data_IF_884420741298
#
_entry.id   IF_884420741298
#
_cell.length_a   1.000
_cell.length_b   1.000
_cell.length_c   1.000
_cell.angle_alpha   90.00
_cell.angle_beta   90.00
_cell.angle_gamma   90.00
#
_symmetry.space_group_name_H-M   'P 1'
#
loop_
_entity.id
_entity.type
_entity.pdbx_description
1 polymer ?
#
# COMPACT_ATOMS: atom_id res chain seq x y z
N UNK A 1 7.91 -8.05 10.15
CA UNK A 1 8.74 -6.93 9.32
C UNK A 1 8.00 -5.56 9.39
N UNK A 2 6.63 -5.54 9.16
CA UNK A 2 6.00 -4.22 8.79
C UNK A 2 5.63 -3.33 10.71
N UNK A 3 5.50 -4.94 11.70
CA UNK A 3 5.76 -3.81 12.90
C UNK A 3 7.17 -3.58 12.98
N UNK A 4 7.86 -4.05 12.74
CA UNK A 4 9.48 -3.17 12.95
C UNK A 4 9.86 -2.21 12.27
N UNK A 5 9.05 -1.79 10.87
CA UNK A 5 9.04 -0.68 10.32
C UNK A 5 8.38 0.33 11.19
N UNK A 6 6.88 -0.01 11.41
CA UNK A 6 5.91 1.14 12.41
C UNK A 6 6.62 1.13 13.78
N UNK A 7 7.81 0.49 14.16
CA UNK A 7 8.16 0.67 15.40
C UNK A 7 9.77 1.48 15.06
N UNK A 8 9.80 1.78 13.92
CA UNK A 8 11.64 2.79 13.68
C UNK A 8 12.26 1.89 13.83
N UNK A 9 12.25 0.37 13.88
CA UNK A 9 13.58 -0.46 14.19
C UNK A 9 14.26 -0.89 13.20
N UNK A 10 13.13 -1.09 12.00
CA UNK A 10 14.22 -1.00 10.27
C UNK A 10 13.84 0.40 9.78
N UNK A 11 14.23 0.97 9.10
CA UNK A 11 14.86 1.95 8.15
C UNK A 11 13.33 1.86 6.73
N UNK A 12 12.96 2.67 6.76
CA UNK A 12 11.66 2.93 5.47
C UNK A 12 11.93 4.57 5.25
N UNK A 13 11.01 4.25 4.23
CA UNK A 13 11.09 5.82 3.71
C UNK A 13 9.65 6.34 3.93
N UNK A 14 9.26 6.96 4.81
CA UNK A 14 7.72 7.03 5.20
C UNK A 14 7.34 8.06 4.18
N UNK A 15 6.13 8.08 3.79
CA UNK A 15 5.38 9.14 2.62
C UNK A 15 4.47 9.93 3.32
N UNK A 16 3.81 9.07 4.68
CA UNK A 16 2.84 9.44 4.71
C UNK A 16 2.15 8.80 6.25
N UNK A 17 1.89 9.27 7.02
CA UNK A 17 1.10 8.81 8.14
C UNK A 17 0.35 9.36 8.85
N UNK A 18 -0.41 9.13 9.94
CA UNK A 18 -1.96 8.84 10.44
C UNK A 18 -1.70 8.49 11.99
N UNK A 19 -2.92 8.48 12.83
CA UNK A 19 -2.67 7.78 14.46
C UNK A 19 -2.65 6.47 13.96
N UNK A 20 -3.68 6.12 12.74
CA UNK A 20 -3.40 4.55 12.83
C UNK A 20 -3.16 3.75 11.34
N UNK A 21 -2.34 4.50 10.51
CA UNK A 21 -1.33 4.17 9.47
C UNK A 21 -0.19 4.59 9.06
N UNK A 22 0.59 4.00 8.24
CA UNK A 22 1.54 4.58 7.96
C UNK A 22 2.07 3.74 6.62
N UNK A 23 2.18 5.13 5.72
CA UNK A 23 2.38 4.35 4.36
C UNK A 23 4.62 4.74 4.13
N UNK A 24 4.62 3.90 3.30
CA UNK A 24 6.07 3.80 3.34
C UNK A 24 6.20 3.03 1.72
N UNK A 25 7.33 3.32 1.11
CA UNK A 25 8.03 2.94 -0.50
C UNK A 25 8.11 1.64 -0.17
N UNK A 26 7.41 0.72 -0.89
CA UNK A 26 7.87 -0.70 -0.81
C UNK A 26 9.41 -1.14 -1.37
N UNK A 27 10.26 -1.74 -0.50
CA UNK A 27 11.30 -2.15 -0.62
C UNK A 27 11.67 -2.94 -1.95
N UNK A 28 10.71 -3.80 -2.08
CA UNK A 28 11.05 -4.77 -3.25
C UNK A 28 9.80 -4.21 -4.57
N UNK A 29 9.81 -3.37 -4.95
CA UNK A 29 8.41 -2.78 -6.02
C UNK A 29 8.04 -3.77 -7.07
N UNK A 30 7.01 -4.15 -7.90
CA UNK A 30 6.73 -4.34 -9.25
C UNK A 30 7.01 -3.52 -10.23
N UNK A 31 6.36 -2.31 -9.16
CA UNK A 31 6.06 -1.17 -10.04
C UNK A 31 7.45 -0.08 -9.25
N UNK A 32 7.87 1.11 -10.14
CA UNK A 32 8.09 2.26 -9.37
C UNK A 32 7.22 3.23 -8.82
N UNK A 33 7.40 3.32 -7.53
CA UNK A 33 6.93 4.30 -6.89
C UNK A 33 5.43 3.18 -6.07
N UNK A 34 6.07 2.53 -6.16
CA UNK A 34 4.90 1.15 -4.97
C UNK A 34 5.10 1.67 -3.96
N UNK A 35 3.31 2.33 -3.52
CA UNK A 35 3.98 2.39 -1.90
C UNK A 35 2.79 1.11 -1.54
N UNK A 36 3.35 0.87 0.23
CA UNK A 36 2.58 -0.05 1.16
C UNK A 36 1.99 0.52 2.09
N UNK A 37 0.46 0.76 2.00
CA UNK A 37 -0.26 1.10 3.62
C UNK A 37 -0.51 -0.09 4.45
N UNK A 38 0.20 0.19 5.46
CA UNK A 38 -0.10 -0.66 6.80
C UNK A 38 -0.89 0.22 8.06
N UNK A 39 -1.53 -0.71 9.02
CA UNK A 39 -1.74 -0.25 9.91
C UNK A 39 -0.67 -0.45 11.48
N UNK A 40 -0.81 1.06 11.87
CA UNK A 40 0.25 0.78 13.31
C UNK A 40 0.04 -0.30 13.90
N UNK A 41 -0.95 -0.52 14.33
CA UNK A 41 -0.86 -2.16 14.96
C UNK A 41 -1.04 -3.07 14.32
N UNK A 42 -0.74 -4.53 14.66
CA UNK A 42 -0.07 -5.49 14.08
C UNK A 42 -2.03 -6.14 13.82
N UNK A 43 -1.95 -6.06 12.65
CA UNK A 43 -3.70 -7.18 12.26
C UNK A 43 -3.21 -8.03 11.56
N UNK A 44 -3.88 -8.99 11.38
CA UNK A 44 -3.17 -10.32 10.33
C UNK A 44 -3.79 -9.77 8.99
N UNK A 45 -3.54 -10.51 8.00
CA UNK A 45 -3.33 -10.26 7.13
C UNK A 45 -4.85 -10.31 6.38
N UNK A 46 -5.98 -10.83 6.79
CA UNK A 46 -7.16 -11.34 6.36
C UNK A 46 -7.74 -10.32 6.70
N UNK A 47 -8.09 -9.26 5.61
CA UNK A 47 -8.62 -8.16 5.63
C UNK A 47 -10.26 -8.17 5.85
N UNK A 48 -10.79 -8.99 5.00
CA UNK A 48 -12.29 -8.95 5.53
C UNK A 48 -12.80 -9.85 6.79
N UNK A 49 -11.88 -9.80 7.68
CA UNK A 49 -11.71 -10.08 8.87
C UNK A 49 -11.75 -8.51 10.28
N UNK A 50 -11.18 -8.28 9.88
CA UNK A 50 -11.14 -6.87 10.08
C UNK A 50 -12.66 -5.95 10.63
N UNK A 51 -12.70 -5.60 12.41
CA UNK A 51 -13.68 -4.76 12.17
C UNK A 51 -13.93 -4.02 11.49
N UNK A 52 -15.54 -3.50 11.13
CA UNK A 52 -15.67 -2.42 9.87
C UNK A 52 -15.23 -1.26 10.04
N UNK A 53 -14.95 -0.48 11.44
CA UNK A 53 -14.43 1.15 11.30
C UNK A 53 -12.71 0.79 11.04
N UNK A 54 -11.92 -0.39 11.06
CA UNK A 54 -10.73 -0.54 11.06
C UNK A 54 -10.40 -0.75 9.58
N UNK A 55 -11.62 -1.35 8.96
CA UNK A 55 -11.60 -1.62 7.76
C UNK A 55 -11.94 -0.43 6.91
N UNK A 56 -12.79 0.29 7.33
CA UNK A 56 -13.34 1.80 6.59
C UNK A 56 -11.65 2.74 6.77
N UNK A 57 -11.01 2.60 7.90
CA UNK A 57 -9.88 3.42 8.08
C UNK A 57 -8.90 3.48 7.25
N UNK A 58 -8.56 1.87 6.98
CA UNK A 58 -7.39 1.31 6.08
C UNK A 58 -7.97 2.04 5.07
N UNK A 59 -9.28 1.69 4.33
CA UNK A 59 -9.20 2.22 2.94
C UNK A 59 -8.83 3.91 2.66
N UNK A 60 -9.49 4.56 3.67
CA UNK A 60 -9.82 6.01 3.55
C UNK A 60 -8.39 6.43 3.97
N UNK A 61 -7.60 6.02 4.46
CA UNK A 61 -5.86 5.81 4.62
C UNK A 61 -4.81 5.99 3.32
N UNK A 62 -5.68 4.62 2.76
CA UNK A 62 -5.16 4.07 1.36
C UNK A 62 -5.53 5.56 0.33
N UNK A 63 -6.64 6.24 0.24
CA UNK A 63 -7.49 7.10 -0.40
C UNK A 63 -6.63 8.55 -0.59
N UNK A 64 -6.32 8.93 1.15
CA UNK A 64 -5.48 9.94 1.18
C UNK A 64 -4.21 9.45 0.58
N UNK A 65 -3.45 8.80 0.63
CA UNK A 65 -2.14 8.42 0.24
C UNK A 65 -2.07 8.26 -1.71
N UNK A 66 -2.67 8.25 -1.59
CA UNK A 66 -3.50 7.28 -3.44
C UNK A 66 -3.68 9.18 -3.75
N UNK A 67 -4.03 10.24 -3.21
CA UNK A 67 -4.31 11.41 -3.81
C UNK A 67 -3.04 12.37 -3.66
N UNK A 68 -2.00 12.12 -2.84
CA UNK A 68 -0.88 12.16 -2.44
C UNK A 68 0.17 11.66 -3.79
N UNK A 69 -0.11 10.73 -4.26
CA UNK A 69 1.07 10.07 -4.94
C UNK A 69 0.57 10.31 -6.07
N UNK A 70 -0.92 10.18 -6.50
CA UNK A 70 -1.42 11.27 -7.89
C UNK A 70 -0.30 12.23 -7.70
N UNK A 71 -0.75 13.31 -6.83
CA UNK A 71 -0.20 14.48 -7.13
C UNK A 71 1.11 14.97 -7.24
N UNK A 72 1.81 14.26 -6.65
CA UNK A 72 3.13 14.10 -6.45
C UNK A 72 4.10 13.38 -7.87
N UNK A 73 3.44 12.34 -8.49
CA UNK A 73 4.26 11.92 -9.67
C UNK A 73 3.31 12.02 -11.24
N UNK A 74 2.12 13.03 -11.00
CA UNK A 74 1.15 13.02 -11.91
C UNK A 74 1.00 11.94 -12.78
N UNK A 75 0.52 10.94 -12.09
CA UNK A 75 -0.48 9.83 -12.18
C UNK A 75 -1.56 10.01 -12.49
N UNK A 76 -1.95 8.67 -13.77
CA UNK A 76 -3.04 9.27 -14.08
C UNK A 76 -3.98 8.50 -13.34
N UNK A 77 -3.75 7.16 -12.57
CA UNK A 77 -4.46 6.69 -11.67
C UNK A 77 -3.57 5.92 -10.77
N UNK A 78 -4.25 5.63 -9.64
CA UNK A 78 -3.77 4.71 -8.63
C UNK A 78 -4.63 3.38 -8.50
N UNK A 79 -3.71 2.22 -8.64
CA UNK A 79 -4.24 1.13 -8.62
C UNK A 79 -4.31 0.76 -7.31
N UNK A 80 -5.14 -0.33 -6.26
CA UNK A 80 -4.48 -0.21 -5.17
C UNK A 80 -5.21 -2.63 -4.66
N UNK A 81 -4.39 -3.03 -4.20
CA UNK A 81 -4.47 -4.33 -4.33
C UNK A 81 -4.24 -4.89 -2.52
N UNK A 82 -4.90 -5.22 -2.62
CA UNK A 82 -4.58 -5.74 -0.75
C UNK A 82 -4.87 -7.67 -1.02
N UNK A 83 -4.03 -8.02 -0.88
CA UNK A 83 -3.90 -9.66 -1.46
C UNK A 83 -3.20 -10.11 0.12
N UNK A 84 -2.51 -10.29 0.87
CA UNK A 84 -2.93 -10.33 2.13
C UNK A 84 -1.81 -11.37 2.20
N UNK A 85 -0.67 -11.53 1.27
CA UNK A 85 -0.26 -12.78 0.98
C UNK A 85 1.41 -12.69 1.55
N UNK A 86 2.48 -13.12 1.98
CA UNK A 86 3.92 -13.27 1.85
C UNK A 86 3.78 -12.49 3.64
N UNK A 87 3.28 -11.45 3.83
CA UNK A 87 3.37 -10.98 4.87
C UNK A 87 2.10 -11.01 5.68
N UNK A 88 2.36 -11.73 6.77
CA UNK A 88 0.92 -11.54 7.81
C UNK A 88 0.87 -10.23 8.68
N UNK A 89 0.86 -8.98 7.95
CA UNK A 89 0.07 -8.03 8.53
C UNK A 89 -0.65 -7.34 7.57
N UNK A 90 -1.68 -6.70 7.57
CA UNK A 90 -2.68 -6.06 6.80
C UNK A 90 -1.87 -5.08 6.09
N UNK A 91 -1.67 -4.83 4.99
CA UNK A 91 -1.40 -3.78 3.90
C UNK A 91 -2.01 -3.68 2.74
N UNK A 92 -2.01 -3.08 2.27
CA UNK A 92 -2.42 -2.71 1.07
C UNK A 92 -1.72 -1.55 0.07
N UNK A 93 -1.65 -2.52 -1.12
CA UNK A 93 -0.49 -1.94 -2.17
C UNK A 93 -1.34 -0.78 -3.07
N UNK A 94 -0.57 0.34 -3.01
CA UNK A 94 -0.84 1.02 -3.93
C UNK A 94 0.04 1.40 -5.22
N UNK A 95 -0.24 1.42 -6.33
CA UNK A 95 1.04 1.36 -8.07
C UNK A 95 0.10 2.59 -8.49
N UNK A 96 0.76 3.04 -8.58
CA UNK A 96 0.37 4.44 -9.64
C UNK A 96 1.13 4.46 -11.13
N UNK A 97 -0.08 4.51 -11.95
CA UNK A 97 -0.05 4.43 -13.22
C UNK A 97 0.51 5.68 -13.93
N UNK A 98 1.93 6.13 -14.21
CA UNK A 98 1.55 7.48 -14.85
C UNK A 98 1.51 7.52 -16.16
N UNK A 99 1.55 6.67 -17.70
CA UNK A 99 0.88 6.59 -18.38
C UNK A 99 -0.10 5.12 -19.21
N UNK A 100 -0.74 5.41 -19.98
CA UNK A 100 -1.48 4.15 -20.18
C UNK A 100 -0.48 3.15 -20.62
N UNK A 101 0.07 2.87 -19.36
CA UNK A 101 1.47 1.37 -19.52
C UNK A 101 0.95 0.09 -20.25
N UNK A 102 -0.54 0.11 -19.23
CA UNK A 102 -0.78 -1.32 -19.22
C UNK A 102 -1.91 -1.28 -19.58
N UNK A 103 -2.10 -1.53 -21.29
CA UNK A 103 -3.45 -1.98 -21.49
C UNK A 103 -4.48 -2.93 -21.05
N UNK A 104 -3.96 -4.15 -20.48
CA UNK A 104 -4.57 -5.08 -19.71
C UNK A 104 -5.39 -4.91 -18.83
N UNK A 105 -5.13 -3.19 -18.56
CA UNK A 105 -5.13 -3.40 -17.02
C UNK A 105 -4.49 -3.59 -15.47
N UNK A 106 -5.16 -4.15 -14.79
CA UNK A 106 -4.61 -4.60 -13.52
C UNK A 106 -3.48 -5.54 -13.42
N UNK A 107 -2.27 -5.55 -13.29
CA UNK A 107 -1.27 -6.09 -13.05
C UNK A 107 -1.22 -7.02 -12.43
N UNK A 108 -1.36 -8.53 -12.99
CA UNK A 108 -1.56 -9.87 -12.48
C UNK A 108 -1.14 -9.99 -11.14
N UNK A 109 -1.78 -10.83 -9.83
CA UNK A 109 -0.90 -11.08 -8.82
C UNK A 109 0.23 -11.92 -8.59
N UNK A 110 0.90 -11.85 -8.29
CA UNK A 110 2.21 -12.79 -8.01
C UNK A 110 3.08 -12.75 -9.48
N UNK A 111 2.77 -12.04 -10.66
CA UNK A 111 3.60 -11.69 -11.91
C UNK A 111 4.80 -11.18 -11.61
N UNK A 112 5.58 -11.34 -12.31
CA UNK A 112 7.00 -10.60 -12.07
C UNK A 112 6.69 -9.26 -13.36
N UNK A 113 7.33 -8.31 -12.68
CA UNK A 113 7.41 -6.81 -13.74
C UNK A 113 8.24 -7.87 -14.59
N UNK A 114 7.92 -7.64 -15.65
CA UNK A 114 8.57 -7.95 -16.77
C UNK A 114 8.59 -6.79 -17.90
#
# INVERSE_FOLDING_TARGET
MFCKIVASDVPSQRVWEDKGHIAFLDAYPVRKGQILVVTREHRESKAFELPDLEYSALFLAAKRVAEKLKMALGANRVLQVLEGLGVNHVHLKLFPVIDDEHEGGLVPLGAKAE
#
